data_IF_393115933644
#
_entry.id   IF_393115933644
#
_cell.length_a   1.000
_cell.length_b   1.000
_cell.length_c   1.000
_cell.angle_alpha   90.00
_cell.angle_beta   90.00
_cell.angle_gamma   90.00
#
_symmetry.space_group_name_H-M   'P 1'
#
loop_
_entity.id
_entity.type
_entity.pdbx_description
1 polymer ?
#
# COMPACT_ATOMS: atom_id res chain seq x y z
N UNK A 1 0.85 -9.02 11.35
CA UNK A 1 0.45 -8.92 12.28
C UNK A 1 0.07 -10.19 13.68
N UNK A 2 0.71 -10.23 14.23
CA UNK A 2 0.76 -11.24 14.83
C UNK A 2 -0.26 -11.58 16.08
N UNK A 3 -0.64 -10.11 16.54
CA UNK A 3 -1.12 -10.00 17.91
C UNK A 3 -3.26 -9.46 17.53
N UNK A 4 -4.20 -9.68 17.91
CA UNK A 4 -5.50 -8.75 17.62
C UNK A 4 -5.15 -7.43 18.01
N UNK A 5 -5.46 -6.33 17.47
CA UNK A 5 -5.11 -5.31 17.96
C UNK A 5 -5.91 -4.71 18.63
N UNK A 6 -7.53 -5.38 19.15
CA UNK A 6 -8.58 -5.05 20.29
C UNK A 6 -7.78 -5.44 21.65
N UNK A 7 -7.81 -6.76 21.64
CA UNK A 7 -8.02 -7.65 22.50
C UNK A 7 -6.13 -8.28 22.94
N UNK A 8 -5.01 -7.73 22.47
CA UNK A 8 -4.01 -8.49 22.40
C UNK A 8 -3.88 -9.93 22.42
N UNK A 9 -4.61 -10.88 21.87
CA UNK A 9 -4.74 -12.28 21.80
C UNK A 9 -3.64 -12.59 20.39
N UNK A 10 -2.84 -13.35 20.93
CA UNK A 10 -2.07 -14.09 19.92
C UNK A 10 -2.86 -14.76 18.93
N UNK A 11 -3.17 -14.13 17.46
CA UNK A 11 -3.59 -14.87 16.39
C UNK A 11 -3.00 -16.16 15.36
N UNK A 12 -3.74 -16.87 15.13
CA UNK A 12 -3.19 -18.12 14.08
C UNK A 12 -3.25 -17.01 12.92
N UNK A 13 -2.46 -17.75 11.97
CA UNK A 13 -2.27 -17.58 10.72
C UNK A 13 -3.65 -17.71 9.85
N UNK A 14 -4.01 -16.73 8.98
CA UNK A 14 -5.13 -16.57 8.43
C UNK A 14 -6.31 -16.47 9.27
N UNK A 15 -6.76 -15.80 10.42
CA UNK A 15 -7.63 -16.05 11.15
C UNK A 15 -8.39 -14.34 11.35
N UNK A 16 -9.45 -14.34 10.01
CA UNK A 16 -10.18 -13.17 10.20
C UNK A 16 -11.31 -12.92 11.24
N UNK A 17 -11.51 -13.70 11.83
CA UNK A 17 -12.49 -13.27 13.88
C UNK A 17 -11.21 -13.82 14.92
N UNK A 18 -11.04 -12.87 15.29
CA UNK A 18 -10.55 -13.21 16.74
C UNK A 18 -11.13 -14.24 17.61
N UNK A 19 -10.74 -15.06 17.60
CA UNK A 19 -11.26 -16.16 18.87
C UNK A 19 -11.45 -15.66 20.00
N UNK A 20 -10.63 -15.00 20.74
CA UNK A 20 -11.05 -14.46 21.97
C UNK A 20 -12.16 -13.29 22.45
N UNK A 21 -12.16 -12.56 21.26
CA UNK A 21 -13.22 -11.41 21.67
C UNK A 21 -14.20 -10.88 20.48
N UNK A 22 -13.97 -11.84 19.46
CA UNK A 22 -15.16 -11.71 18.32
C UNK A 22 -15.08 -10.87 17.19
N UNK A 23 -13.71 -9.74 17.15
CA UNK A 23 -13.25 -8.95 16.70
C UNK A 23 -13.29 -9.53 15.15
N UNK A 24 -13.95 -8.52 14.14
CA UNK A 24 -13.49 -9.22 12.71
C UNK A 24 -12.18 -8.19 12.79
N UNK A 25 -11.35 -8.95 11.96
CA UNK A 25 -9.56 -8.67 11.28
C UNK A 25 -9.71 -8.86 9.62
N UNK A 26 -10.63 -9.21 9.14
CA UNK A 26 -10.47 -9.02 7.68
C UNK A 26 -9.83 -7.96 7.09
N UNK A 27 -10.47 -6.32 7.28
CA UNK A 27 -10.04 -5.52 6.72
C UNK A 27 -8.96 -5.02 7.26
N UNK A 28 -8.80 -4.95 8.81
CA UNK A 28 -7.14 -4.73 9.28
C UNK A 28 -5.98 -5.67 8.21
N UNK A 29 -6.16 -6.56 8.30
CA UNK A 29 -5.29 -8.28 8.15
C UNK A 29 -5.38 -8.06 6.46
N UNK A 30 -6.32 -7.41 5.72
CA UNK A 30 -5.97 -6.77 4.42
C UNK A 30 -5.59 -5.89 4.16
N UNK A 31 -5.09 -4.91 4.40
CA UNK A 31 -4.62 -3.78 4.71
C UNK A 31 -3.32 -3.39 4.13
N UNK A 32 -1.98 -5.05 4.69
CA UNK A 32 -0.73 -4.41 4.35
C UNK A 32 0.00 -5.37 3.24
N UNK A 33 -1.28 -6.36 2.72
CA UNK A 33 -0.72 -7.47 1.50
C UNK A 33 -1.77 -5.97 0.36
N UNK A 34 -2.73 -5.23 0.87
CA UNK A 34 -3.20 -4.36 -0.45
C UNK A 34 -2.25 -3.34 -0.62
N UNK A 35 -1.76 -2.45 0.17
CA UNK A 35 -0.69 -1.64 0.19
C UNK A 35 0.71 -1.94 -0.72
N UNK A 36 0.83 -3.27 -0.94
CA UNK A 36 2.06 -3.88 -1.01
C UNK A 36 1.95 -4.37 -2.43
N UNK A 37 0.43 -5.11 -3.22
CA UNK A 37 -0.08 -4.87 -4.17
C UNK A 37 -0.26 -3.71 -4.85
N UNK A 38 -0.54 -2.24 -4.48
CA UNK A 38 -0.38 -0.70 -5.13
C UNK A 38 0.88 -0.25 -5.24
N UNK A 39 1.72 -0.82 -4.45
CA UNK A 39 3.60 0.00 -5.08
C UNK A 39 3.56 -1.01 -5.97
N UNK A 40 3.23 -2.36 -6.02
CA UNK A 40 4.26 -3.46 -7.18
C UNK A 40 3.02 -2.89 -8.37
N UNK A 41 2.17 -2.75 -8.43
CA UNK A 41 1.79 -2.05 -9.35
C UNK A 41 2.33 -0.61 -9.92
N UNK A 42 2.38 0.37 -9.11
CA UNK A 42 2.94 1.41 -9.01
C UNK A 42 3.84 1.23 -10.05
N UNK A 43 5.01 0.33 -9.18
CA UNK A 43 6.00 0.40 -9.90
C UNK A 43 6.25 -0.63 -11.51
N UNK A 44 5.65 -1.22 -11.74
CA UNK A 44 4.91 -2.39 -12.92
C UNK A 44 4.59 -1.01 -14.06
N UNK A 45 3.65 0.24 -13.77
CA UNK A 45 3.23 1.27 -14.35
C UNK A 45 4.38 2.19 -14.86
N UNK A 46 5.07 2.50 -13.68
CA UNK A 46 6.51 3.49 -13.87
C UNK A 46 7.56 2.86 -15.06
N UNK A 47 7.40 1.34 -14.96
CA UNK A 47 8.51 0.83 -16.34
C UNK A 47 7.99 0.46 -17.51
N UNK A 48 6.81 0.90 -17.60
CA UNK A 48 5.67 0.90 -19.12
C UNK A 48 5.55 2.74 -19.58
N UNK A 49 6.54 3.91 -18.11
CA UNK A 49 5.78 4.92 -18.69
C UNK A 49 4.54 5.24 -18.74
N UNK A 50 4.03 4.64 -17.56
CA UNK A 50 2.56 5.17 -17.77
C UNK A 50 2.41 6.10 -16.44
N UNK A 51 3.13 7.03 -16.65
CA UNK A 51 3.07 8.22 -15.56
C UNK A 51 2.28 8.26 -14.45
N UNK A 52 1.13 8.93 -14.94
CA UNK A 52 -0.39 9.09 -13.88
C UNK A 52 -1.17 8.18 -13.74
N UNK A 53 -1.00 6.57 -13.70
CA UNK A 53 -1.35 5.90 -13.26
C UNK A 53 -0.31 4.78 -12.51
N UNK A 54 0.45 5.01 -12.61
CA UNK A 54 1.76 5.19 -11.61
C UNK A 54 1.75 5.91 -10.13
N UNK A 55 1.52 6.94 -10.37
CA UNK A 55 1.38 7.99 -9.27
C UNK A 55 0.16 7.56 -8.68
N UNK A 56 -1.10 7.18 -9.36
CA UNK A 56 -2.25 7.06 -8.79
C UNK A 56 -2.53 5.81 -7.80
N UNK A 57 -1.50 4.69 -8.41
CA UNK A 57 -1.19 3.39 -7.51
C UNK A 57 -0.35 3.73 -6.51
N UNK A 58 0.76 4.53 -6.12
CA UNK A 58 1.59 4.85 -5.23
C UNK A 58 0.64 5.61 -4.60
N UNK A 59 -0.40 7.00 -4.53
CA UNK A 59 -1.04 7.04 -3.70
C UNK A 59 -2.01 6.04 -2.77
N UNK A 60 -2.71 5.14 -4.09
CA UNK A 60 -3.20 4.08 -2.98
C UNK A 60 -2.82 3.40 -2.29
N UNK A 61 -1.40 2.64 -2.34
CA UNK A 61 -0.49 2.27 -1.63
C UNK A 61 -0.84 3.32 0.07
N UNK A 62 -0.24 4.71 -0.16
CA UNK A 62 0.08 5.44 1.14
C UNK A 62 -1.47 5.62 1.74
N UNK A 63 -1.76 5.63 1.50
CA UNK A 63 -3.46 5.90 1.87
C UNK A 63 -3.68 4.61 2.93
N UNK A 64 -3.37 3.27 2.49
CA UNK A 64 -3.73 2.22 3.72
C UNK A 64 -2.54 2.09 4.40
N UNK A 65 -1.22 1.93 4.06
CA UNK A 65 -0.12 2.15 4.92
C UNK A 65 1.06 3.67 4.40
N UNK A 66 1.74 4.10 5.00
CA UNK A 66 2.43 5.19 5.02
C UNK A 66 3.85 4.17 4.85
N UNK A 67 4.29 3.79 4.27
CA UNK A 67 5.91 2.98 3.47
C UNK A 67 6.59 3.87 2.99
N UNK A 68 7.90 4.09 3.38
CA UNK A 68 8.90 4.22 2.60
C UNK A 68 9.05 4.48 1.03
N UNK A 69 9.06 3.00 0.78
CA UNK A 69 8.88 2.56 -0.76
C UNK A 69 8.00 3.24 -1.23
N UNK A 70 6.95 3.45 -0.99
CA UNK A 70 5.37 4.00 -1.96
C UNK A 70 6.22 5.80 -1.82
N UNK A 71 6.22 6.07 -0.52
CA UNK A 71 7.31 7.83 -0.57
C UNK A 71 7.72 7.96 -1.44
N UNK A 72 9.13 6.94 -1.62
CA UNK A 72 10.38 7.22 -2.39
C UNK A 72 9.34 7.32 -4.02
N UNK A 73 8.80 6.12 -4.25
CA UNK A 73 8.35 5.86 -5.45
C UNK A 73 6.85 7.31 -6.21
N UNK A 74 6.45 7.39 -4.79
CA UNK A 74 5.99 8.71 -5.91
C UNK A 74 6.82 10.32 -5.99
N UNK A 75 7.48 10.29 -5.02
CA UNK A 75 8.37 11.61 -5.08
C UNK A 75 9.38 11.38 -6.46
N UNK A 76 9.73 10.27 -6.71
CA UNK A 76 10.60 10.07 -7.91
C UNK A 76 9.20 10.12 -9.06
N UNK A 77 8.25 9.91 -9.20
CA UNK A 77 6.96 9.53 -10.25
C UNK A 77 7.08 11.73 -10.37
N UNK A 78 6.70 12.32 -9.55
CA UNK A 78 6.53 13.40 -9.31
C UNK A 78 7.93 14.15 -9.95
N UNK A 79 9.16 13.83 -9.43
CA UNK A 79 9.81 14.90 -10.40
C UNK A 79 9.63 14.59 -12.27
N UNK A 80 9.84 13.83 -12.29
CA UNK A 80 9.49 12.20 -14.13
C UNK A 80 8.57 13.42 -14.93
N UNK A 81 7.47 13.64 -13.66
CA UNK A 81 6.27 14.20 -14.57
C UNK A 81 6.63 15.74 -14.60
N UNK A 82 7.20 16.42 -13.93
CA UNK A 82 7.83 18.03 -13.98
C UNK A 82 9.14 18.02 -14.95
N UNK A 83 9.58 16.94 -15.10
CA UNK A 83 10.64 16.92 -15.94
C UNK A 83 10.17 17.19 -17.62
N UNK A 84 9.11 16.18 -17.73
CA UNK A 84 8.28 16.11 -18.82
C UNK A 84 7.88 17.62 -19.60
N UNK A 85 7.00 17.95 -18.32
CA UNK A 85 6.26 19.44 -18.16
C UNK A 85 7.24 21.01 -18.94
N UNK A 86 8.70 20.55 -18.68
CA UNK A 86 9.67 21.29 -18.85
C UNK A 86 10.06 21.11 -20.72
N UNK A 87 9.89 19.93 -20.80
CA UNK A 87 9.93 19.77 -22.21
C UNK A 87 9.00 19.90 -23.30
N UNK A 88 7.70 20.49 -22.85
CA UNK A 88 6.96 20.80 -23.86
C UNK A 88 6.68 22.28 -23.95
#
# INVERSE_FOLDING_TARGET
MERCPVCKARLKRDTSICPRCGTDLSIPLSIEPQAEQFIYQSITLLNADKLDQAARAAEQSLQLKRDPLALAVRSFIQHRVSDELLLL
#
